data_IF_725262991693
#
_entry.id   IF_725262991693
#
_cell.length_a   1.000
_cell.length_b   1.000
_cell.length_c   1.000
_cell.angle_alpha   90.00
_cell.angle_beta   90.00
_cell.angle_gamma   90.00
#
_symmetry.space_group_name_H-M   'P 1'
#
loop_
_entity.id
_entity.type
_entity.pdbx_description
1 polymer ?
#
# COMPACT_ATOMS: atom_id res chain seq x y z
N UNK A 1 20.68 12.67 -1.10
CA UNK A 1 20.53 11.54 -0.74
C UNK A 1 19.41 11.01 -1.73
N UNK A 2 19.00 10.98 -2.90
CA UNK A 2 18.54 10.40 -3.19
C UNK A 2 17.01 9.05 -2.65
N UNK A 3 15.97 9.71 -2.64
CA UNK A 3 15.09 8.58 -2.38
C UNK A 3 15.06 7.86 -3.28
N UNK A 4 15.64 6.58 -3.29
CA UNK A 4 15.34 5.50 -4.24
C UNK A 4 13.78 5.12 -4.79
N UNK A 5 12.88 5.05 -3.77
CA UNK A 5 11.62 4.69 -3.59
C UNK A 5 11.74 3.29 -2.69
N UNK A 6 12.75 2.63 -2.58
CA UNK A 6 13.02 1.92 -1.82
C UNK A 6 12.65 1.19 -0.60
N UNK A 7 12.19 2.73 0.43
CA UNK A 7 12.17 2.13 1.44
C UNK A 7 10.83 3.23 1.76
N UNK A 8 9.87 3.06 2.24
CA UNK A 8 8.71 4.00 2.88
C UNK A 8 8.88 4.38 4.50
N UNK A 9 8.55 5.34 4.52
CA UNK A 9 8.46 6.45 6.33
C UNK A 9 7.37 5.42 6.70
N UNK A 10 7.67 5.17 7.82
CA UNK A 10 6.38 3.87 8.22
C UNK A 10 5.73 5.16 9.61
N UNK A 11 4.71 5.76 9.12
CA UNK A 11 4.11 6.94 9.20
C UNK A 11 4.37 8.47 9.98
N UNK A 12 4.79 9.05 11.04
CA UNK A 12 5.60 10.43 10.79
C UNK A 12 7.01 9.65 11.46
N UNK A 13 7.38 8.67 11.58
CA UNK A 13 8.74 7.80 12.38
C UNK A 13 9.76 8.95 11.28
N UNK A 14 11.07 8.91 11.45
CA UNK A 14 12.41 8.97 10.98
C UNK A 14 12.66 7.56 10.28
N UNK A 15 12.21 6.21 10.52
CA UNK A 15 12.52 4.46 10.13
C UNK A 15 11.74 4.67 8.87
N UNK A 16 12.53 4.09 7.92
CA UNK A 16 12.50 3.86 6.65
C UNK A 16 12.84 1.97 6.58
N UNK A 17 10.86 1.39 6.10
CA UNK A 17 10.96 0.46 5.61
C UNK A 17 11.22 -0.08 4.63
N UNK A 18 11.46 -1.33 3.86
CA UNK A 18 11.75 -1.57 2.30
C UNK A 18 10.32 -1.59 1.60
N UNK A 19 10.23 -1.02 0.85
CA UNK A 19 9.07 -0.62 0.07
C UNK A 19 8.54 -2.47 -0.93
N UNK A 20 7.11 -2.57 -0.01
CA UNK A 20 7.16 -4.07 -0.72
C UNK A 20 5.78 -4.09 -1.57
N UNK A 21 5.70 -3.63 -2.62
CA UNK A 21 4.30 -2.96 -3.16
C UNK A 21 3.10 -3.82 -3.80
N UNK A 22 3.30 -5.68 -3.20
CA UNK A 22 2.66 -6.63 -2.94
C UNK A 22 1.77 -6.43 -1.88
N UNK A 23 2.63 -5.44 -0.74
CA UNK A 23 2.25 -5.76 0.45
C UNK A 23 0.98 -4.66 0.57
N UNK A 24 0.93 -4.07 -0.30
CA UNK A 24 -0.09 -2.72 -0.31
C UNK A 24 -1.53 -3.24 -0.14
N UNK A 25 -2.37 -2.42 0.57
CA UNK A 25 -4.31 -2.99 0.85
C UNK A 25 -4.61 -1.26 1.03
N UNK A 26 -5.20 -1.04 0.11
CA UNK A 26 -6.48 0.12 0.44
C UNK A 26 -7.67 0.02 0.86
N UNK A 27 -8.15 0.65 1.92
CA UNK A 27 -9.34 0.15 1.93
C UNK A 27 -10.63 0.88 1.49
N UNK A 28 -11.58 0.15 1.40
CA UNK A 28 -12.62 1.18 0.54
C UNK A 28 -12.94 2.45 1.14
N UNK A 29 -12.11 2.82 2.15
CA UNK A 29 -12.09 4.64 2.38
C UNK A 29 -11.11 5.76 1.95
N UNK A 30 -10.82 4.62 0.98
CA UNK A 30 -9.51 5.53 0.19
C UNK A 30 -7.92 5.12 1.00
N UNK A 31 -7.59 4.63 2.54
CA UNK A 31 -7.21 4.73 3.02
C UNK A 31 -6.09 3.95 2.61
N UNK A 32 -4.93 3.90 2.42
CA UNK A 32 -3.53 2.72 1.75
C UNK A 32 -3.11 2.23 3.03
N UNK A 33 -2.56 1.52 3.18
CA UNK A 33 -2.05 0.78 4.39
C UNK A 33 -0.95 -0.34 3.45
N UNK A 34 0.14 -0.50 4.34
CA UNK A 34 1.54 -1.15 3.66
C UNK A 34 2.20 -2.06 4.88
N UNK A 35 2.69 -4.08 4.93
CA UNK A 35 2.94 -3.98 5.65
C UNK A 35 4.15 -3.46 6.40
N UNK A 36 3.90 -3.18 7.69
CA UNK A 36 5.00 -3.04 8.78
C UNK A 36 5.79 -4.06 9.38
N UNK A 37 7.05 -4.35 9.97
CA UNK A 37 7.63 -5.24 10.81
C UNK A 37 6.97 -4.76 12.66
N UNK A 38 6.86 -3.63 13.00
CA UNK A 38 6.68 -3.14 14.16
C UNK A 38 5.56 -2.99 14.75
N UNK A 39 4.62 -3.13 13.72
CA UNK A 39 2.87 -2.91 14.14
C UNK A 39 2.43 -4.28 12.77
N UNK A 40 1.37 -4.48 13.45
CA UNK A 40 0.93 -5.62 12.28
C UNK A 40 0.44 -5.14 10.91
N UNK A 41 0.18 -3.72 10.96
CA UNK A 41 0.47 -3.20 9.28
C UNK A 41 0.42 -1.05 9.59
N UNK A 42 0.91 -0.22 8.70
CA UNK A 42 1.66 0.52 9.00
C UNK A 42 0.04 1.65 8.14
N UNK A 43 -0.27 2.61 8.13
CA UNK A 43 -0.59 3.64 7.51
C UNK A 43 0.36 4.38 6.56
N UNK A 44 -0.05 5.14 5.65
CA UNK A 44 0.40 5.21 4.25
C UNK A 44 -0.13 6.33 4.85
N UNK A 45 0.55 7.67 4.81
CA UNK A 45 0.14 9.53 4.37
C UNK A 45 -0.71 9.29 3.85
N UNK A 46 -1.40 10.72 3.24
CA UNK A 46 -2.44 10.91 2.79
C UNK A 46 -1.45 11.38 1.09
N UNK A 47 -0.38 12.41 1.15
CA UNK A 47 0.71 13.10 0.50
C UNK A 47 1.16 11.73 -0.51
N UNK A 48 1.69 10.69 0.69
CA UNK A 48 2.28 9.77 -0.08
C UNK A 48 1.06 8.67 -1.19
N UNK A 49 -0.02 8.53 -0.58
CA UNK A 49 -0.88 7.64 -0.78
C UNK A 49 -1.42 8.40 -1.98
N UNK A 50 -1.93 9.90 -2.66
CA UNK A 50 -2.11 10.38 -3.50
C UNK A 50 -1.11 10.18 -4.91
N UNK A 51 0.11 9.73 -4.52
CA UNK A 51 1.34 9.75 -5.38
C UNK A 51 1.39 8.28 -5.90
N UNK A 52 0.39 7.68 -4.75
CA UNK A 52 0.95 6.26 -4.89
C UNK A 52 -0.24 5.76 -6.10
N UNK A 53 -1.71 6.04 -5.36
CA UNK A 53 -2.79 6.74 -6.27
C UNK A 53 -3.22 5.95 -7.66
N UNK A 54 -2.42 6.56 -8.49
CA UNK A 54 -2.47 6.64 -10.09
C UNK A 54 -1.44 5.63 -10.31
N UNK A 55 -0.63 4.46 -9.37
CA UNK A 55 -0.16 3.31 -9.86
C UNK A 55 -0.39 2.40 -9.62
N UNK A 56 -1.57 2.22 -9.06
CA UNK A 56 -2.89 1.29 -8.80
C UNK A 56 -3.57 1.33 -9.92
N UNK A 57 -3.85 -0.42 -10.39
CA UNK A 57 -4.98 -0.81 -10.95
C UNK A 57 -6.12 -1.28 -10.37
N UNK A 58 -7.34 -1.38 -10.05
CA UNK A 58 -8.35 -1.51 -10.37
C UNK A 58 -9.24 -2.48 -11.09
N UNK A 59 -9.57 -3.53 -10.33
CA UNK A 59 -10.82 -4.10 -11.51
C UNK A 59 -11.90 -3.49 -11.75
N UNK A 60 -13.11 -4.13 -12.10
CA UNK A 60 -14.34 -3.96 -12.74
C UNK A 60 -15.46 -3.19 -11.36
N UNK A 61 -15.42 -3.96 -10.50
CA UNK A 61 -15.11 -3.39 -9.19
C UNK A 61 -14.64 -2.11 -8.32
N UNK A 62 -13.61 -1.43 -8.86
CA UNK A 62 -13.43 -0.49 -8.38
C UNK A 62 -12.43 -0.78 -7.19
N UNK A 63 -11.68 -2.24 -7.26
CA UNK A 63 -10.90 -2.68 -5.91
C UNK A 63 -9.49 -2.98 -6.84
N UNK A 64 -8.31 -1.98 -5.58
CA UNK A 64 -7.05 -2.36 -6.27
C UNK A 64 -6.82 -3.73 -6.17
N UNK A 65 -6.52 -4.23 -7.46
CA UNK A 65 -5.84 -5.63 -7.60
C UNK A 65 -4.05 -5.61 -7.85
N UNK A 66 -3.71 -4.93 -8.22
CA UNK A 66 -2.35 -4.63 -8.66
C UNK A 66 -1.51 -3.18 -8.50
N UNK A 67 -0.75 -2.81 -8.78
CA UNK A 67 0.38 -1.88 -8.29
C UNK A 67 1.68 -1.51 -9.68
N UNK A 68 1.22 -0.76 -9.97
CA UNK A 68 2.53 -0.68 -10.99
C UNK A 68 3.91 -0.15 -10.44
N UNK A 69 4.84 -0.52 -10.54
CA UNK A 69 5.98 0.30 -9.73
C UNK A 69 7.46 -0.13 -10.80
N UNK A 70 8.16 1.26 -10.98
CA UNK A 70 8.79 0.88 -12.00
C UNK A 70 9.21 0.14 -13.23
N UNK A 71 7.95 -0.24 -14.00
CA UNK A 71 7.57 -0.59 -15.28
C UNK A 71 7.11 -2.04 -14.99
N UNK A 72 7.25 -2.84 -13.52
CA UNK A 72 6.84 -3.88 -13.64
C UNK A 72 5.38 -3.81 -13.03
N UNK A 73 4.45 -4.45 -12.90
CA UNK A 73 3.24 -4.95 -12.55
C UNK A 73 3.02 -5.95 -11.65
N UNK A 74 2.92 -5.46 -9.91
CA UNK A 74 2.72 -6.25 -9.35
C UNK A 74 1.29 -6.91 -8.19
N UNK A 75 1.11 -8.12 -8.33
CA UNK A 75 -0.49 -8.11 -7.98
C UNK A 75 -0.49 -7.72 -6.13
N UNK A 76 -1.66 -7.27 -5.70
CA UNK A 76 -1.59 -6.86 -4.40
C UNK A 76 -1.91 -8.01 -3.43
N UNK A 77 -1.63 -8.34 -2.88
CA UNK A 77 -2.02 -9.53 -1.95
C UNK A 77 -2.75 -8.98 -0.72
N UNK A 78 -3.80 -7.68 -0.59
CA UNK A 78 -4.49 -7.20 -0.20
C UNK A 78 -4.91 -8.04 1.37
N UNK A 79 -3.59 -8.60 2.19
CA UNK A 79 -4.01 -8.90 2.92
C UNK A 79 -4.71 -7.62 4.57
N UNK A 80 -4.24 -6.88 4.44
CA UNK A 80 -4.58 -5.72 5.50
C UNK A 80 -6.34 -5.79 5.17
N UNK A 81 -6.44 -5.55 4.09
CA UNK A 81 -7.62 -5.41 3.35
C UNK A 81 -8.41 -6.70 4.26
N UNK A 82 -8.16 -7.66 4.02
CA UNK A 82 -8.91 -9.28 4.40
C UNK A 82 -9.16 -9.20 5.84
N UNK A 83 -7.96 -8.45 6.63
CA UNK A 83 -8.22 -8.64 8.29
C UNK A 83 -9.34 -7.22 8.94
N UNK A 84 -9.41 -6.17 7.79
CA UNK A 84 -9.97 -4.92 8.59
C UNK A 84 -11.23 -5.19 7.93
N UNK A 85 -11.64 -4.89 6.58
CA UNK A 85 -12.66 -5.62 6.59
C UNK A 85 -12.99 -7.07 5.66
N UNK A 86 -13.29 -7.99 6.75
CA UNK A 86 -13.25 -9.12 6.15
C UNK A 86 -14.50 -9.10 5.21
N UNK A 87 -14.67 -9.63 4.04
CA UNK A 87 -15.99 -10.14 3.24
C UNK A 87 -16.73 -10.49 4.16
N UNK A 88 -18.23 -9.84 4.74
CA UNK A 88 -19.36 -10.18 5.02
C UNK A 88 -19.65 -11.18 3.47
N UNK A 89 -19.49 -12.05 3.55
CA UNK A 89 -20.05 -13.47 2.70
C UNK A 89 -21.31 -13.42 2.80
#
# INVERSE_FOLDING_TARGET
MEDDGKALRIGQSTRKYPFEPTSLSMLSNGRLYHKSPFCEYGLIMSKTADKLFPLFIFDDHGYPVSFRWKGETYPLTNEIRKLIEPKNI
#
